data_IF_549457658064
#
_entry.id   IF_549457658064
#
_cell.length_a   1.000
_cell.length_b   1.000
_cell.length_c   1.000
_cell.angle_alpha   90.00
_cell.angle_beta   90.00
_cell.angle_gamma   90.00
#
_symmetry.space_group_name_H-M   'P 1'
#
loop_
_entity.id
_entity.type
_entity.pdbx_description
1 polymer ?
#
# COMPACT_ATOMS: atom_id res chain seq x y z
N UNK A 1 16.21 5.81 -1.12
CA UNK A 1 15.72 4.62 -1.50
C UNK A 1 15.05 4.59 -3.26
N UNK A 2 15.01 3.67 -3.72
CA UNK A 2 14.99 3.94 -5.47
C UNK A 2 13.30 2.85 -5.22
N UNK A 3 12.63 3.60 -6.30
CA UNK A 3 11.13 2.91 -6.32
C UNK A 3 11.41 2.21 -8.10
N UNK A 4 10.45 1.49 -8.26
CA UNK A 4 9.90 1.17 -9.85
C UNK A 4 8.62 0.54 -9.64
N UNK A 5 7.89 1.28 -10.13
CA UNK A 5 6.05 0.76 -10.00
C UNK A 5 6.04 0.08 -11.46
N UNK A 6 5.31 -1.34 -11.40
CA UNK A 6 4.76 -1.92 -11.74
C UNK A 6 3.31 -2.07 -12.17
N UNK A 7 3.23 -2.30 -13.74
CA UNK A 7 1.16 -2.47 -13.75
C UNK A 7 1.13 -3.28 -14.09
N UNK A 8 0.24 -3.93 -13.53
CA UNK A 8 -0.58 -5.23 -13.93
C UNK A 8 -1.63 -5.80 -13.55
N UNK A 9 -1.76 -7.32 -13.20
CA UNK A 9 -2.42 -7.90 -12.57
C UNK A 9 -4.01 -7.89 -12.90
N UNK A 10 -4.88 -8.10 -11.68
CA UNK A 10 -6.66 -7.86 -12.26
C UNK A 10 -7.42 -6.71 -12.72
N UNK A 11 -7.07 -5.79 -11.82
CA UNK A 11 -7.45 -4.61 -11.64
C UNK A 11 -6.99 -3.25 -11.98
N UNK A 12 -6.10 -3.24 -12.66
CA UNK A 12 -4.70 -2.48 -12.80
C UNK A 12 -3.71 -2.10 -11.18
N UNK A 13 -3.46 -3.15 -10.88
CA UNK A 13 -2.68 -2.97 -9.90
C UNK A 13 -1.38 -2.92 -9.88
N UNK A 14 -0.39 -2.38 -8.91
CA UNK A 14 0.51 -1.10 -8.55
C UNK A 14 1.45 -2.37 -8.15
N UNK A 15 2.53 -3.15 -8.54
CA UNK A 15 3.30 -3.98 -6.78
C UNK A 15 4.66 -2.56 -7.57
N UNK A 16 5.38 -2.38 -6.35
CA UNK A 16 6.74 -1.40 -6.45
C UNK A 16 7.62 -2.39 -5.87
N UNK A 17 8.54 -2.39 -6.81
CA UNK A 17 10.06 -2.95 -6.37
C UNK A 17 10.85 -2.03 -5.87
N UNK A 18 11.16 -1.72 -4.79
CA UNK A 18 11.34 -0.58 -3.79
C UNK A 18 13.58 -1.25 -3.14
N UNK A 19 14.31 -0.26 -3.35
CA UNK A 19 15.60 -1.27 -2.64
C UNK A 19 16.57 0.16 -2.01
N UNK A 20 17.47 -0.04 -1.02
CA UNK A 20 18.10 0.90 -1.14
C UNK A 20 19.22 0.91 -1.55
N UNK A 21 20.10 1.83 -1.86
CA UNK A 21 20.95 2.48 -3.43
C UNK A 21 21.99 2.08 -2.53
N UNK A 22 22.52 1.74 -1.57
CA UNK A 22 23.43 1.76 -0.87
C UNK A 22 24.21 0.25 -0.49
N UNK A 23 22.87 -0.23 -0.14
CA UNK A 23 23.43 -2.30 -0.01
C UNK A 23 23.14 -3.08 -0.86
N UNK A 24 21.71 -2.51 -1.92
CA UNK A 24 21.25 -3.06 -2.87
C UNK A 24 19.92 -4.28 -2.46
N UNK A 25 19.65 -4.28 -1.33
CA UNK A 25 18.95 -4.95 -0.43
C UNK A 25 17.46 -4.33 -0.83
N UNK A 26 16.79 -5.40 -1.26
CA UNK A 26 15.25 -4.88 -2.14
C UNK A 26 14.34 -5.61 -1.45
N UNK A 27 12.94 -5.11 -1.52
CA UNK A 27 11.51 -5.58 -1.23
C UNK A 27 10.68 -5.25 -2.13
N UNK A 28 9.84 -5.84 -1.97
CA UNK A 28 8.48 -5.54 -2.75
C UNK A 28 7.43 -5.28 -1.80
N UNK A 29 6.64 -4.18 -2.78
CA UNK A 29 5.32 -4.00 -1.89
C UNK A 29 4.33 -4.67 -2.61
N UNK A 30 3.18 -5.47 -2.19
CA UNK A 30 2.26 -6.12 -2.76
C UNK A 30 2.63 -7.25 -3.84
N UNK A 31 2.53 -8.22 -3.80
CA UNK A 31 2.67 -9.24 -5.31
C UNK A 31 1.40 -9.83 -6.17
N UNK A 32 1.19 -8.51 -6.20
CA UNK A 32 -0.32 -8.21 -7.41
C UNK A 32 0.21 -8.49 -8.75
N UNK A 33 1.14 -8.72 -8.57
CA UNK A 33 1.38 -8.91 -10.24
C UNK A 33 2.43 -9.89 -10.72
N UNK A 34 2.59 -10.44 -12.42
CA UNK A 34 3.20 -11.32 -12.36
C UNK A 34 5.12 -10.96 -12.31
N UNK A 35 5.41 -12.12 -11.78
CA UNK A 35 7.07 -11.44 -11.11
C UNK A 35 7.91 -11.50 -12.34
N UNK A 36 7.39 -12.08 -13.59
CA UNK A 36 8.57 -11.56 -14.81
C UNK A 36 9.65 -10.39 -14.68
N UNK A 37 8.61 -9.76 -14.82
CA UNK A 37 9.25 -8.47 -15.23
C UNK A 37 9.88 -7.67 -13.72
N UNK A 38 9.44 -8.10 -12.44
CA UNK A 38 10.24 -7.68 -11.35
C UNK A 38 11.44 -8.72 -10.93
N UNK A 39 11.72 -9.92 -11.32
CA UNK A 39 13.04 -10.73 -11.42
C UNK A 39 14.02 -10.38 -12.53
N UNK A 40 13.48 -9.60 -13.49
CA UNK A 40 14.17 -8.87 -14.62
C UNK A 40 15.07 -7.72 -14.20
N UNK A 41 14.23 -6.91 -13.10
CA UNK A 41 14.64 -5.83 -12.89
C UNK A 41 15.49 -6.13 -11.51
N UNK A 42 15.20 -6.95 -10.46
CA UNK A 42 16.24 -7.20 -9.72
C UNK A 42 17.97 -8.12 -10.04
N UNK A 43 17.41 -8.72 -11.45
CA UNK A 43 18.71 -9.13 -11.83
C UNK A 43 19.58 -8.26 -12.37
N UNK A 44 18.84 -7.04 -13.48
CA UNK A 44 19.44 -6.55 -13.83
C UNK A 44 19.94 -5.16 -12.70
N UNK A 45 19.77 -5.05 -11.77
CA UNK A 45 20.39 -4.21 -10.68
C UNK A 45 20.94 -4.62 -9.65
N UNK A 46 21.68 -6.32 -10.05
CA UNK A 46 21.70 -7.03 -8.78
C UNK A 46 21.54 -7.08 -7.09
N UNK A 47 20.46 -6.97 -7.18
CA UNK A 47 19.60 -6.50 -6.09
C UNK A 47 19.51 -7.80 -5.42
N UNK A 48 19.32 -7.33 -3.80
CA UNK A 48 19.32 -8.96 -3.32
C UNK A 48 17.64 -8.83 -2.47
N UNK A 49 16.58 -9.12 -2.89
CA UNK A 49 15.31 -9.53 -2.58
C UNK A 49 15.53 -10.11 -1.41
N UNK A 50 15.01 -9.50 -0.39
CA UNK A 50 14.64 -9.61 1.73
C UNK A 50 13.13 -10.19 2.03
N UNK A 51 12.46 -8.38 1.21
CA UNK A 51 11.19 -8.84 2.05
C UNK A 51 9.95 -8.65 0.94
N UNK A 52 8.78 -9.24 0.82
CA UNK A 52 7.32 -8.76 0.37
C UNK A 52 7.03 -7.83 1.98
N UNK A 53 6.32 -6.97 1.24
CA UNK A 53 5.14 -6.13 2.55
C UNK A 53 4.18 -5.73 1.48
N UNK A 54 2.83 -6.94 2.48
CA UNK A 54 1.32 -6.50 2.11
C UNK A 54 0.98 -5.57 3.12
N UNK A 55 0.30 -4.90 1.67
CA UNK A 55 -0.35 -3.50 2.34
C UNK A 55 -1.85 -4.09 3.13
N UNK A 56 -2.49 -5.24 2.03
CA UNK A 56 -3.69 -5.83 3.20
C UNK A 56 -3.47 -7.11 2.26
N UNK A 57 -4.65 -8.39 2.85
CA UNK A 57 -4.78 -9.30 2.57
C UNK A 57 -6.01 -9.52 1.33
N UNK A 58 -6.45 -8.76 0.96
CA UNK A 58 -7.31 -8.69 -0.67
C UNK A 58 -6.86 -9.72 -1.74
N UNK A 59 -7.48 -11.07 -2.35
CA UNK A 59 -7.07 -11.52 -2.95
C UNK A 59 -5.83 -10.86 -4.11
N UNK A 60 -6.14 -10.14 -4.78
CA UNK A 60 -5.30 -9.54 -5.63
C UNK A 60 -4.20 -8.90 -5.37
N UNK A 61 -3.84 -8.11 -4.19
CA UNK A 61 -2.39 -8.08 -3.49
C UNK A 61 -1.80 -9.07 -3.29
N UNK A 62 -2.01 -10.29 -2.74
CA UNK A 62 -1.22 -11.75 -2.74
C UNK A 62 -0.95 -12.50 -3.52
N UNK A 63 -1.89 -11.97 -4.86
CA UNK A 63 -1.41 -12.94 -5.79
C UNK A 63 -0.87 -14.16 -6.40
N UNK A 64 0.38 -13.49 -6.48
CA UNK A 64 1.20 -14.16 -7.01
C UNK A 64 2.43 -14.18 -5.57
N UNK A 65 1.82 -14.30 -4.11
CA UNK A 65 3.35 -14.58 -2.93
C UNK A 65 3.70 -16.31 -3.44
N UNK A 66 3.37 -16.78 -3.69
CA UNK A 66 3.32 -17.83 -3.74
C UNK A 66 4.18 -18.17 -4.84
N UNK A 67 4.42 -17.71 -6.12
CA UNK A 67 5.50 -17.37 -7.11
C UNK A 67 6.92 -16.96 -6.32
N UNK A 68 6.40 -15.88 -5.57
CA UNK A 68 7.65 -15.33 -5.38
C UNK A 68 8.55 -16.09 -3.63
N UNK A 69 7.74 -16.69 -2.89
CA UNK A 69 8.39 -17.66 -2.17
C UNK A 69 9.02 -19.47 -2.64
N UNK A 70 8.34 -19.39 -3.47
CA UNK A 70 8.67 -20.59 -4.45
C UNK A 70 10.11 -20.21 -5.15
N UNK A 71 10.19 -19.02 -5.64
CA UNK A 71 11.30 -18.38 -6.24
C UNK A 71 12.43 -18.36 -4.84
N UNK A 72 12.17 -17.54 -3.78
CA UNK A 72 12.94 -17.22 -3.28
C UNK A 72 12.37 -17.46 -1.21
N UNK A 73 13.08 -19.34 -1.32
CA UNK A 73 12.46 -19.55 0.10
C UNK A 73 12.86 -18.77 1.30
N UNK A 74 13.84 -17.94 1.12
CA UNK A 74 13.94 -17.19 2.38
C UNK A 74 13.81 -15.62 2.99
N UNK A 75 12.01 -15.47 1.76
CA UNK A 75 11.64 -14.03 1.69
C UNK A 75 10.93 -14.03 2.67
N UNK A 76 10.89 -12.80 3.36
CA UNK A 76 10.44 -12.70 4.51
C UNK A 76 9.46 -11.86 4.30
N UNK A 77 7.74 -12.81 4.43
CA UNK A 77 6.58 -11.86 3.97
C UNK A 77 6.32 -11.13 5.65
N UNK A 78 6.30 -9.77 5.50
CA UNK A 78 5.49 -8.39 5.81
C UNK A 78 4.42 -7.93 6.04
N UNK A 79 2.99 -8.32 7.03
CA UNK A 79 2.12 -7.71 7.13
C UNK A 79 1.82 -7.43 8.73
N UNK A 80 0.65 -6.89 8.68
CA UNK A 80 -0.25 -6.52 10.09
C UNK A 80 -0.24 -7.74 10.47
N UNK A 81 -0.05 -7.65 12.30
CA UNK A 81 0.21 -8.70 13.03
C UNK A 81 -1.54 -9.31 13.27
N UNK A 82 -2.48 -9.02 12.86
CA UNK A 82 -3.76 -9.27 13.08
C UNK A 82 -4.52 -9.84 11.62
N UNK A 83 -3.58 -9.84 10.50
CA UNK A 83 -3.83 -10.23 9.06
C UNK A 83 -4.83 -12.28 9.25
N UNK A 84 -5.78 -11.69 8.69
CA UNK A 84 -6.68 -13.05 8.48
C UNK A 84 -6.30 -14.45 7.68
N UNK A 85 -4.93 -14.02 6.88
CA UNK A 85 -4.64 -14.92 6.00
C UNK A 85 -3.08 -15.42 6.77
N UNK A 86 -3.09 -16.78 6.71
CA UNK A 86 -2.18 -17.67 7.85
C UNK A 86 -1.01 -17.76 7.10
N UNK A 87 -0.07 -17.07 6.65
CA UNK A 87 1.02 -16.97 5.76
C UNK A 87 2.19 -18.54 6.36
N UNK A 88 2.93 -18.51 5.81
CA UNK A 88 4.26 -19.52 6.13
C UNK A 88 5.04 -19.12 7.41
N UNK A 89 5.94 -19.79 8.29
CA UNK A 89 6.67 -19.18 9.14
C UNK A 89 7.61 -18.50 9.24
N UNK A 90 7.92 -17.75 7.98
CA UNK A 90 8.57 -16.45 7.09
C UNK A 90 7.83 -15.37 7.46
N UNK A 91 6.61 -15.07 8.27
CA UNK A 91 5.77 -14.47 8.33
C UNK A 91 6.25 -13.50 9.41
N UNK A 92 6.23 -12.07 9.23
CA UNK A 92 6.97 -11.01 10.27
C UNK A 92 5.89 -10.38 11.05
N UNK A 93 4.92 -10.48 11.68
CA UNK A 93 3.85 -9.32 12.23
C UNK A 93 4.63 -8.08 12.32
N UNK A 94 3.48 -7.08 11.67
CA UNK A 94 4.11 -5.91 11.98
C UNK A 94 2.98 -4.98 12.94
N UNK A 95 3.64 -4.35 13.71
CA UNK A 95 2.78 -3.33 14.98
C UNK A 95 2.43 -1.78 13.95
N UNK A 96 1.48 -1.10 14.29
CA UNK A 96 1.25 0.66 14.38
C UNK A 96 2.76 0.75 14.54
N UNK A 97 2.74 1.85 13.67
CA UNK A 97 4.15 2.38 14.15
C UNK A 97 5.73 1.93 14.37
N UNK A 98 5.30 0.58 14.34
CA UNK A 98 6.83 -0.11 14.05
C UNK A 98 7.51 0.47 13.23
N UNK A 99 9.11 0.60 13.01
CA UNK A 99 9.84 0.88 12.52
C UNK A 99 10.66 -0.33 11.62
N UNK A 100 10.58 -0.71 10.36
CA UNK A 100 11.21 -1.85 9.39
C UNK A 100 12.36 -0.93 8.95
N UNK A 101 13.33 -1.35 9.20
CA UNK A 101 14.68 -1.80 7.80
C UNK A 101 14.66 -2.31 6.45
N UNK A 102 14.77 -1.91 5.32
CA UNK A 102 15.21 -2.36 4.38
C UNK A 102 17.08 -2.05 3.71
N UNK A 103 17.62 -2.49 4.10
CA UNK A 103 18.89 -2.02 4.32
C UNK A 103 19.26 -0.72 4.92
N UNK A 104 19.47 0.18 5.12
CA UNK A 104 20.04 1.25 5.62
C UNK A 104 18.42 2.34 6.04
N UNK A 105 17.41 1.87 5.20
CA UNK A 105 16.31 2.57 4.79
C UNK A 105 15.46 2.21 5.49
N UNK A 106 14.82 3.51 6.47
CA UNK A 106 13.33 3.05 7.43
C UNK A 106 11.85 3.22 6.67
N UNK A 107 11.73 2.24 7.19
CA UNK A 107 9.77 2.39 6.73
C UNK A 107 8.98 2.10 7.68
N UNK A 108 8.97 3.17 8.45
CA UNK A 108 7.02 3.00 8.93
C UNK A 108 5.66 2.81 9.05
N UNK A 109 5.27 1.50 9.83
CA UNK A 109 4.56 1.13 9.31
C UNK A 109 2.92 2.09 10.37
N UNK A 110 1.96 2.29 9.30
CA UNK A 110 0.96 2.95 9.59
C UNK A 110 -0.59 1.83 9.64
N UNK A 111 -0.98 1.31 10.31
CA UNK A 111 -2.54 0.40 10.28
C UNK A 111 -3.46 1.33 9.85
N UNK A 112 -4.13 1.80 8.61
CA UNK A 112 -4.83 2.14 8.10
C UNK A 112 -6.34 1.33 7.77
N UNK A 113 -6.63 0.85 9.06
CA UNK A 113 -8.57 0.03 8.48
C UNK A 113 -9.33 0.75 7.67
N UNK A 114 -10.01 0.39 7.33
CA UNK A 114 -11.59 0.94 6.95
C UNK A 114 -12.01 -0.12 5.89
N UNK A 115 -10.64 0.23 4.51
CA UNK A 115 -11.05 -0.51 3.47
C UNK A 115 -10.99 -2.26 3.49
N UNK A 116 -9.80 -2.31 4.58
CA UNK A 116 -10.03 -4.22 4.67
C UNK A 116 -9.42 -3.71 6.08
N UNK A 117 -9.40 -4.99 6.88
CA UNK A 117 -8.92 -4.71 9.10
C UNK A 117 -7.53 -4.63 8.95
N UNK A 118 -6.75 -5.46 7.82
CA UNK A 118 -5.35 -5.43 8.24
C UNK A 118 -4.52 -4.65 7.45
N UNK A 119 -5.14 -3.38 6.96
CA UNK A 119 -4.95 -2.42 6.15
C UNK A 119 -3.60 -1.89 6.64
N UNK A 120 -2.56 -1.66 5.82
CA UNK A 120 -1.34 -1.07 6.48
C UNK A 120 -0.78 -0.05 5.37
N UNK A 121 -0.44 1.13 5.72
CA UNK A 121 0.99 2.09 4.92
C UNK A 121 1.97 2.31 5.53
N UNK A 122 3.01 2.27 4.60
CA UNK A 122 4.43 2.02 4.55
C UNK A 122 5.15 3.43 4.20
N UNK A 123 5.12 4.32 5.10
CA UNK A 123 5.69 5.26 5.01
C UNK A 123 7.21 5.63 5.23
N UNK A 124 8.02 5.85 3.77
CA UNK A 124 9.34 6.39 4.18
C UNK A 124 9.55 7.65 4.35
N UNK A 125 10.12 8.40 5.85
CA UNK A 125 10.34 9.97 5.75
C UNK A 125 10.89 10.53 5.39
N UNK A 126 12.26 9.90 4.75
CA UNK A 126 13.10 10.15 4.94
C UNK A 126 13.20 10.69 3.37
N UNK A 127 12.64 9.81 2.77
CA UNK A 127 12.55 9.91 1.06
C UNK A 127 11.26 10.53 0.80
N UNK A 128 10.32 11.17 2.35
CA UNK A 128 8.89 11.66 1.60
C UNK A 128 8.33 11.13 0.90
N UNK A 129 7.96 9.47 1.34
CA UNK A 129 6.88 9.27 0.30
C UNK A 129 6.15 8.07 1.01
N UNK A 130 4.86 7.49 0.82
CA UNK A 130 3.87 6.44 1.76
C UNK A 130 3.60 5.17 0.26
N UNK A 131 3.25 4.23 0.56
CA UNK A 131 2.98 3.29 -0.23
C UNK A 131 1.39 3.26 0.68
N UNK A 132 0.09 3.06 -0.21
CA UNK A 132 -1.04 3.33 0.83
C UNK A 132 -1.84 2.40 0.13
N UNK A 133 -1.41 1.32 -0.30
CA UNK A 133 -2.04 -0.13 -1.10
C UNK A 133 -3.93 0.79 -1.09
N UNK A 134 -4.73 -0.44 -0.81
CA UNK A 134 -6.12 0.72 -1.03
C UNK A 134 -6.78 1.31 -0.25
N UNK A 135 -6.01 2.55 1.10
CA UNK A 135 -6.56 2.63 1.70
C UNK A 135 -6.79 4.48 0.99
N UNK A 136 -5.64 4.57 0.27
CA UNK A 136 -5.69 5.97 -0.54
C UNK A 136 -5.50 5.96 -1.79
N UNK A 137 -6.08 6.23 -3.06
CA UNK A 137 -5.93 6.30 -4.70
C UNK A 137 -5.46 7.59 -4.85
N UNK A 138 -5.21 7.81 -6.15
CA UNK A 138 -5.23 9.43 -6.75
C UNK A 138 -6.33 9.83 -6.79
N UNK A 139 -7.04 10.63 -6.27
CA UNK A 139 -8.17 11.43 -7.00
C UNK A 139 -9.53 10.74 -5.66
N UNK A 140 -9.22 9.83 -5.04
CA UNK A 140 -10.50 8.94 -4.56
C UNK A 140 -9.40 7.82 -3.02
N UNK A 141 -10.73 7.40 -2.23
CA UNK A 141 -10.18 6.00 -1.58
C UNK A 141 -10.52 5.07 -1.66
N UNK A 142 -10.63 4.26 -1.08
CA UNK A 142 -10.68 2.11 -1.60
C UNK A 142 -12.19 2.24 -0.97
N UNK A 143 -12.92 1.49 -1.14
CA UNK A 143 -14.09 0.98 -1.26
C UNK A 143 -14.11 0.61 0.25
N UNK A 144 -15.71 0.64 0.47
CA UNK A 144 -16.14 0.09 1.81
C UNK A 144 -17.02 -0.60 1.85
N UNK A 145 -17.63 -1.28 1.09
CA UNK A 145 -18.56 -2.23 0.58
C UNK A 145 -18.60 -3.58 1.30
N UNK A 146 -17.22 -4.07 1.37
CA UNK A 146 -17.07 -5.54 1.67
C UNK A 146 -17.85 -5.53 2.98
N UNK A 147 -17.80 -6.73 3.65
CA UNK A 147 -18.52 -7.06 4.83
C UNK A 147 -17.63 -6.84 6.18
N UNK A 148 -16.40 -6.83 6.07
CA UNK A 148 -15.18 -6.36 6.35
C UNK A 148 -14.82 -4.72 6.48
N UNK A 149 -15.63 -4.26 5.88
CA UNK A 149 -14.82 -2.14 5.60
C UNK A 149 -15.48 -1.82 6.46
N UNK A 150 -15.31 -0.75 6.59
CA UNK A 150 -15.52 -0.12 7.43
C UNK A 150 -15.49 1.52 7.35
N UNK A 151 -16.02 2.67 7.27
CA UNK A 151 -16.41 3.58 6.59
C UNK A 151 -15.57 4.59 7.98
N UNK A 152 -16.00 4.59 9.41
CA UNK A 152 -15.69 5.62 10.35
C UNK A 152 -14.06 5.06 10.69
N UNK A 153 -13.35 3.75 10.61
CA UNK A 153 -12.62 3.48 10.32
C UNK A 153 -11.10 3.51 9.14
N UNK A 154 -11.66 3.81 8.52
CA UNK A 154 -11.16 4.61 6.60
C UNK A 154 -11.20 5.89 6.75
N UNK A 155 -11.95 6.61 7.88
CA UNK A 155 -11.95 8.20 7.79
C UNK A 155 -11.14 8.09 9.00
N UNK A 156 -11.14 7.59 9.72
CA UNK A 156 -9.43 7.89 10.94
C UNK A 156 -8.36 7.75 10.55
N UNK A 157 -8.04 6.40 9.22
CA UNK A 157 -7.24 5.96 8.86
C UNK A 157 -6.47 7.33 7.91
N UNK A 158 -7.49 8.03 7.09
CA UNK A 158 -7.38 9.13 6.03
C UNK A 158 -6.79 10.24 7.07
N UNK A 159 -7.88 10.85 7.97
CA UNK A 159 -7.39 12.02 8.31
C UNK A 159 -6.60 12.15 9.66
N UNK A 160 -6.29 11.00 10.69
CA UNK A 160 -5.77 10.78 11.53
C UNK A 160 -4.24 10.31 11.30
N UNK A 161 -4.14 9.74 10.54
CA UNK A 161 -3.15 9.38 9.91
C UNK A 161 -2.22 9.84 8.73
N UNK A 162 -2.86 9.66 7.50
CA UNK A 162 -2.42 10.09 6.56
C UNK A 162 -2.04 11.34 5.67
N UNK A 163 -3.56 12.29 6.10
CA UNK A 163 -3.45 13.58 6.37
C UNK A 163 -2.15 14.67 7.15
N UNK A 164 -2.02 13.61 7.97
CA UNK A 164 -1.12 14.12 9.41
C UNK A 164 0.45 14.35 8.47
N UNK A 165 0.85 13.77 7.80
CA UNK A 165 1.66 13.25 6.68
C UNK A 165 2.14 14.74 6.35
N UNK A 166 3.48 15.45 5.93
CA UNK A 166 3.98 16.36 5.02
C UNK A 166 3.11 16.53 3.90
N UNK A 167 2.63 17.70 3.53
CA UNK A 167 1.77 17.54 2.58
C UNK A 167 2.49 17.21 1.16
N UNK A 168 3.87 17.42 0.82
CA UNK A 168 4.33 17.03 -0.02
C UNK A 168 5.13 15.44 -0.33
N UNK A 169 4.54 14.89 0.98
CA UNK A 169 4.45 13.49 0.71
C UNK A 169 3.79 12.83 -0.17
N UNK A 170 4.05 12.32 -0.89
CA UNK A 170 4.03 11.37 -2.37
C UNK A 170 3.57 10.02 -2.20
N UNK A 171 2.34 10.05 -2.82
CA UNK A 171 1.77 8.50 -2.59
C UNK A 171 1.74 7.77 -3.61
N UNK A 172 2.14 6.21 -3.02
CA UNK A 172 1.97 4.86 -4.01
C UNK A 172 1.15 3.96 -3.91
N UNK A 173 -0.35 4.28 -4.45
CA UNK A 173 -1.55 3.09 -4.02
C UNK A 173 -1.51 2.00 -4.89
N UNK A 174 -2.16 1.06 -4.74
CA UNK A 174 -2.37 -0.29 -4.85
C UNK A 174 -2.62 -0.37 -6.31
N UNK A 175 -3.54 0.46 -7.18
CA UNK A 175 -4.10 0.48 -8.10
C UNK A 175 -3.66 1.53 -8.73
N UNK A 176 -3.69 1.90 -10.01
CA UNK A 176 -4.05 3.10 -10.83
C UNK A 176 -4.98 3.71 -11.44
N UNK A 177 -5.82 3.69 -10.41
CA UNK A 177 -7.35 4.68 -10.79
C UNK A 177 -7.29 5.89 -11.67
N UNK A 178 -6.62 7.05 -10.96
CA UNK A 178 -6.10 7.56 -11.51
C UNK A 178 -5.53 8.10 -12.83
N UNK A 179 -5.24 9.47 -13.01
CA UNK A 179 -4.57 10.21 -14.14
C UNK A 179 -3.10 9.92 -14.01
N UNK A 180 -2.50 9.50 -12.59
CA UNK A 180 -0.93 9.46 -12.37
C UNK A 180 -0.97 8.26 -11.95
N UNK A 181 0.07 7.41 -11.95
CA UNK A 181 -0.13 6.75 -10.73
C UNK A 181 0.57 7.20 -9.44
N UNK A 182 1.15 8.53 -9.29
CA UNK A 182 0.98 8.94 -7.88
C UNK A 182 0.96 10.55 -7.94
N UNK A 183 0.91 10.86 -6.84
CA UNK A 183 0.54 12.91 -6.37
C UNK A 183 1.14 13.03 -5.29
N UNK A 184 1.31 13.97 -5.06
CA UNK A 184 1.64 14.33 -3.60
C UNK A 184 0.46 14.72 -2.87
N UNK A 185 0.30 14.09 -1.63
CA UNK A 185 -1.17 14.68 -0.96
C UNK A 185 -1.45 16.02 -0.76
N UNK A 186 -0.93 16.87 -1.19
CA UNK A 186 -1.47 18.00 -1.00
C UNK A 186 -2.30 18.24 -2.69
N UNK A 187 -1.86 17.96 -3.68
CA UNK A 187 -2.60 17.45 -4.88
C UNK A 187 -3.71 16.67 -4.82
N UNK A 188 -3.06 15.68 -4.16
CA UNK A 188 -4.72 14.22 -3.98
C UNK A 188 -5.61 15.23 -2.92
N UNK A 189 -5.20 16.16 -2.20
CA UNK A 189 -6.03 16.78 -0.92
C UNK A 189 -6.89 17.51 -2.34
N UNK A 190 -6.23 18.20 -3.04
CA UNK A 190 -6.77 19.19 -4.40
C UNK A 190 -7.71 18.82 -5.11
N UNK A 191 -8.00 17.63 -5.63
CA UNK A 191 -8.22 16.45 -6.61
C UNK A 191 -9.75 15.96 -6.01
N UNK A 192 -10.16 16.12 -4.59
CA UNK A 192 -11.04 15.15 -4.24
C UNK A 192 -11.73 15.54 -2.99
N UNK A 193 -13.14 15.56 -2.93
CA UNK A 193 -13.61 15.29 -1.96
C UNK A 193 -13.55 14.83 -0.87
N UNK A 194 -13.37 13.20 -1.13
CA UNK A 194 -13.04 12.57 0.05
C UNK A 194 -11.36 12.68 1.22
N UNK A 195 -11.09 13.46 0.61
CA UNK A 195 -9.45 14.59 1.55
C UNK A 195 -10.21 16.01 1.86
N UNK A 196 -11.50 16.40 1.61
CA UNK A 196 -11.63 18.07 2.48
C UNK A 196 -12.84 17.56 3.06
N UNK A 197 -13.45 16.63 3.44
CA UNK A 197 -14.93 16.94 4.54
C UNK A 197 -14.08 17.70 5.79
N UNK A 198 -15.32 17.78 6.56
CA UNK A 198 -15.13 18.64 8.07
C UNK A 198 -15.05 17.90 8.95
N UNK A 199 -15.90 16.39 8.94
CA UNK A 199 -16.16 15.73 9.98
C UNK A 199 -16.34 14.67 9.00
N UNK A 200 -16.30 13.10 10.08
CA UNK A 200 -17.00 12.16 9.94
C UNK A 200 -17.97 12.14 9.04
N UNK A 201 -19.23 12.44 9.05
CA UNK A 201 -20.56 12.56 9.01
C UNK A 201 -20.24 12.97 7.40
N UNK A 202 -20.18 14.02 7.04
CA UNK A 202 -19.59 14.61 5.79
C UNK A 202 -19.05 13.34 4.82
N UNK A 203 -17.67 12.82 5.31
CA UNK A 203 -16.75 11.91 4.87
C UNK A 203 -18.07 10.67 4.57
N UNK A 204 -19.25 10.19 5.18
CA UNK A 204 -19.35 9.09 5.47
C UNK A 204 -20.37 9.35 4.28
N UNK A 205 -21.29 10.40 4.26
CA UNK A 205 -21.80 10.97 2.57
C UNK A 205 -21.54 10.67 1.44
N UNK A 206 -20.17 11.12 1.66
CA UNK A 206 -19.35 11.27 0.30
C UNK A 206 -18.87 9.93 -0.20
N UNK A 207 -18.91 8.95 0.61
CA UNK A 207 -18.21 7.59 0.45
C UNK A 207 -19.79 6.87 0.05
N UNK A 208 -21.09 7.30 0.86
CA UNK A 208 -22.40 6.61 -0.17
C UNK A 208 -22.78 7.12 -1.52
N UNK A 209 -22.67 8.37 -1.24
CA UNK A 209 -23.17 9.20 -2.66
C UNK A 209 -22.15 8.43 -3.85
N UNK A 210 -20.79 8.43 -3.30
CA UNK A 210 -19.53 7.96 -4.12
C UNK A 210 -20.57 5.89 -4.83
N UNK A 211 -20.79 5.25 -3.94
CA UNK A 211 -21.03 4.17 -4.01
C UNK A 211 -22.35 3.78 -4.81
N UNK A 212 -23.03 4.93 -5.05
CA UNK A 212 -24.70 4.74 -5.26
C UNK A 212 -24.46 5.13 -6.82
N UNK A 213 -23.33 6.18 -7.15
CA UNK A 213 -23.76 6.46 -8.41
C UNK A 213 -22.66 5.69 -9.43
N UNK A 214 -21.91 4.65 -8.52
CA UNK A 214 -21.67 3.51 -9.34
C UNK A 214 -22.16 2.25 -9.83
N UNK A 215 -23.22 2.46 -9.35
CA UNK A 215 -24.54 1.01 -9.00
C UNK A 215 -25.32 1.46 -10.64
N UNK A 216 -25.34 2.57 -10.90
CA UNK A 216 -26.42 3.29 -12.00
C UNK A 216 -25.40 2.94 -13.51
#
# INVERSE_FOLDING_TARGET
MQIKAFLGGYDKNLSYLIWCEATRIAGIIDASIEITEILECIDSNNLLLEKVFITHTHFDHIKYLDDLTDQFPYLQICGYKNSEEKFTDNYRELDHHEIITLGTEMITVLHTPGHYPDSVCFWNKKGNFVFTGDTMFVGRTGRTIGPKSNNSCLYSSIYDELLKLPQQTVIYPGHHYGYKKSVTLKENISLSPFFQCNSEDEFIRVMEDYEETRRN
#
